data_IF_123080212008
#
_entry.id   IF_123080212008
#
_cell.length_a   1.000
_cell.length_b   1.000
_cell.length_c   1.000
_cell.angle_alpha   90.00
_cell.angle_beta   90.00
_cell.angle_gamma   90.00
#
_symmetry.space_group_name_H-M   'P 1'
#
loop_
_entity.id
_entity.type
_entity.pdbx_description
1 polymer ?
#
# COMPACT_ATOMS: atom_id res chain seq x y z
N UNK A 1 -1.92 -6.75 -13.84
CA UNK A 1 -1.18 -7.71 -12.66
C UNK A 1 -0.72 -6.93 -12.36
N UNK A 2 -0.31 -7.20 -11.34
CA UNK A 2 0.71 -6.20 -9.96
C UNK A 2 0.94 -6.82 -8.70
N UNK A 3 1.89 -7.62 -8.48
CA UNK A 3 2.63 -7.97 -7.57
C UNK A 3 3.77 -7.74 -7.06
N UNK A 4 3.90 -7.62 -5.57
CA UNK A 4 4.71 -7.19 -4.35
C UNK A 4 5.07 -8.78 -3.67
N UNK A 5 6.66 -8.78 -4.05
CA UNK A 5 7.36 -9.74 -3.37
C UNK A 5 7.16 -9.74 -1.68
N UNK A 6 7.43 -10.77 -1.16
CA UNK A 6 8.44 -10.61 0.09
C UNK A 6 9.09 -9.85 0.17
N UNK A 7 9.59 -8.84 1.27
CA UNK A 7 10.92 -8.41 1.80
C UNK A 7 12.08 -8.85 1.96
N UNK A 8 13.39 -8.52 1.05
CA UNK A 8 14.50 -9.11 1.15
C UNK A 8 15.20 -9.41 2.61
N UNK A 9 14.56 -8.01 3.59
CA UNK A 9 15.13 -8.50 4.97
C UNK A 9 14.44 -9.61 5.54
N UNK A 10 13.07 -9.80 5.48
CA UNK A 10 12.54 -10.71 5.86
C UNK A 10 11.85 -11.01 5.59
N UNK A 11 12.45 -12.93 4.32
CA UNK A 11 11.30 -13.77 3.79
C UNK A 11 10.42 -14.17 3.93
N UNK A 12 10.56 -14.20 5.76
CA UNK A 12 9.02 -14.88 6.63
C UNK A 12 7.67 -14.23 5.93
N UNK A 13 8.18 -13.10 5.75
CA UNK A 13 6.34 -12.06 5.58
C UNK A 13 5.86 -12.65 3.57
N UNK A 14 4.38 -12.75 3.63
CA UNK A 14 4.25 -13.16 2.54
C UNK A 14 4.36 -11.84 1.29
N UNK A 15 4.57 -12.59 -0.07
CA UNK A 15 3.96 -12.19 -1.22
C UNK A 15 2.45 -11.90 -1.72
N UNK A 16 2.61 -10.90 -2.36
CA UNK A 16 1.40 -10.21 -2.88
C UNK A 16 0.81 -10.26 -4.07
N UNK A 17 -0.20 -10.74 -4.80
CA UNK A 17 -0.22 -11.04 -6.06
C UNK A 17 -1.81 -10.35 -6.11
N UNK A 18 -1.96 -9.70 -7.28
CA UNK A 18 -3.68 -9.22 -7.69
C UNK A 18 -3.72 -8.89 -8.96
N UNK A 19 -4.96 -9.06 -9.72
CA UNK A 19 -5.51 -8.88 -10.60
C UNK A 19 -6.16 -7.11 -11.50
N UNK A 20 -6.65 -7.08 -12.46
CA UNK A 20 -7.57 -5.95 -12.68
C UNK A 20 -8.95 -7.02 -12.01
N UNK A 21 -10.22 -6.40 -11.83
CA UNK A 21 -11.70 -6.95 -11.80
C UNK A 21 -12.59 -5.97 -12.05
N UNK A 22 -11.88 -5.22 -13.03
CA UNK A 22 -13.10 -3.99 -13.17
C UNK A 22 -14.09 -4.98 -13.80
N UNK A 23 -14.08 -5.41 -14.24
CA UNK A 23 -15.24 -6.08 -15.52
C UNK A 23 -15.85 -7.00 -14.68
N UNK A 24 -15.15 -7.69 -14.20
CA UNK A 24 -15.69 -8.80 -13.40
C UNK A 24 -16.55 -8.78 -12.25
N UNK A 25 -16.70 -7.53 -11.63
CA UNK A 25 -17.18 -7.26 -10.50
C UNK A 25 -17.70 -5.77 -10.56
N UNK A 26 -17.86 -5.25 -12.06
CA UNK A 26 -18.55 -3.79 -12.57
C UNK A 26 -18.17 -2.84 -11.93
N UNK A 27 -17.24 -2.95 -11.20
CA UNK A 27 -16.32 -1.73 -10.24
C UNK A 27 -14.97 -0.95 -10.76
N UNK A 28 -15.36 0.47 -11.70
CA UNK A 28 -14.60 1.27 -12.16
C UNK A 28 -13.08 0.86 -11.96
N UNK A 29 -12.85 1.29 -10.17
CA UNK A 29 -11.79 1.48 -9.55
C UNK A 29 -10.89 -0.07 -9.23
N UNK A 30 -11.66 -1.32 -9.65
CA UNK A 30 -10.69 -2.45 -9.24
C UNK A 30 -9.21 -2.75 -10.10
N UNK A 31 -8.60 -1.83 -10.17
CA UNK A 31 -7.44 -2.08 -10.90
C UNK A 31 -6.42 -3.08 -10.11
N UNK A 32 -5.91 -3.97 -10.89
CA UNK A 32 -4.60 -4.48 -10.11
C UNK A 32 -3.82 -4.02 -9.32
N UNK A 33 -2.87 -2.98 -9.22
CA UNK A 33 -2.89 -2.01 -8.31
C UNK A 33 -3.27 -1.62 -6.98
N UNK A 34 -4.41 -1.18 -7.15
CA UNK A 34 -5.57 -1.17 -6.08
C UNK A 34 -6.08 -2.02 -5.38
N UNK A 35 -5.85 -3.89 -5.92
CA UNK A 35 -6.26 -4.62 -5.25
C UNK A 35 -5.40 -5.18 -4.66
N UNK A 36 -4.00 -5.08 -5.05
CA UNK A 36 -2.88 -5.32 -4.24
C UNK A 36 -2.59 -4.66 -3.11
N UNK A 37 -2.55 -3.30 -2.91
CA UNK A 37 -2.19 -2.74 -1.90
C UNK A 37 -3.56 -3.00 -1.26
N UNK A 38 -4.82 -3.22 -0.98
CA UNK A 38 -6.01 -3.84 -0.61
C UNK A 38 -5.78 -4.91 0.10
N UNK A 39 -4.82 -6.19 -1.05
CA UNK A 39 -4.39 -7.10 -0.09
C UNK A 39 -3.81 -7.36 0.87
N UNK A 40 -2.69 -6.01 0.49
CA UNK A 40 -1.37 -6.00 2.17
C UNK A 40 -2.35 -5.31 2.99
N UNK A 41 -3.31 -4.91 2.85
CA UNK A 41 -4.05 -4.23 4.18
C UNK A 41 -4.88 -4.87 5.01
N UNK A 42 -5.46 -5.65 3.89
CA UNK A 42 -6.62 -7.16 5.35
C UNK A 42 -5.18 -7.62 5.55
N UNK A 43 -4.42 -8.03 4.59
CA UNK A 43 -3.21 -9.05 5.67
C UNK A 43 -2.97 -8.87 6.91
N UNK A 44 -2.47 -7.21 6.95
CA UNK A 44 -2.05 -6.44 8.28
C UNK A 44 -3.22 -5.95 9.31
N UNK A 45 -4.35 -6.23 8.81
CA UNK A 45 -5.38 -5.97 9.58
C UNK A 45 -5.20 -6.42 10.80
N UNK A 46 -5.42 -6.06 12.33
CA UNK A 46 -6.14 -7.12 13.23
C UNK A 46 -7.31 -7.78 12.99
N UNK A 47 -7.94 -8.71 13.93
CA UNK A 47 -9.02 -9.14 12.86
C UNK A 47 -10.25 -8.33 13.80
N UNK A 48 -11.45 -8.06 13.17
CA UNK A 48 -11.80 -7.13 13.18
C UNK A 48 -12.73 -7.58 15.04
N UNK A 49 -12.28 -6.35 15.44
CA UNK A 49 -13.01 -6.35 16.96
C UNK A 49 -14.52 -6.79 16.37
N UNK A 50 -15.12 -7.26 17.04
CA UNK A 50 -17.16 -7.48 16.91
C UNK A 50 -17.39 -5.55 16.39
N UNK A 51 -18.41 -5.41 15.84
CA UNK A 51 -19.09 -4.05 16.14
C UNK A 51 -18.94 -3.72 17.63
N UNK A 52 -18.00 -2.71 18.08
CA UNK A 52 -18.15 -1.66 19.12
C UNK A 52 -19.57 -1.05 18.74
N UNK A 53 -21.01 -1.16 19.13
CA UNK A 53 -21.66 -0.42 18.75
C UNK A 53 -21.65 1.12 19.11
N UNK A 54 -21.70 2.10 18.12
CA UNK A 54 -21.01 3.30 17.71
C UNK A 54 -21.05 3.93 19.01
N UNK A 55 -19.97 4.06 19.62
CA UNK A 55 -19.75 5.00 20.54
C UNK A 55 -20.36 6.47 20.34
N UNK A 56 -21.73 6.38 21.66
CA UNK A 56 -22.57 7.81 21.17
C UNK A 56 -20.89 9.00 21.55
N UNK A 57 -21.69 10.16 20.69
CA UNK A 57 -20.20 10.96 20.34
C UNK A 57 -20.80 12.06 21.81
N UNK A 58 -19.65 12.07 22.79
CA UNK A 58 -19.78 12.46 24.59
C UNK A 58 -20.23 14.07 24.13
N UNK A 59 -21.18 14.44 24.63
CA UNK A 59 -21.46 16.07 24.70
C UNK A 59 -21.46 16.07 26.23
N UNK A 60 -20.95 17.28 26.30
CA UNK A 60 -20.09 17.82 27.67
C UNK A 60 -21.42 18.00 29.18
N UNK A 61 -20.95 17.38 30.19
CA UNK A 61 -21.22 18.08 31.35
C UNK A 61 -21.56 16.76 32.85
N UNK A 62 -21.22 17.27 33.69
CA UNK A 62 -20.44 16.58 35.06
C UNK A 62 -21.60 16.31 35.90
N UNK A 63 -21.05 14.85 36.35
CA UNK A 63 -20.63 14.77 38.37
C UNK A 63 -21.00 13.34 38.62
N UNK A 64 -20.20 13.20 39.07
CA UNK A 64 -20.36 12.47 40.67
C UNK A 64 -19.92 10.79 40.94
N UNK A 65 -18.79 10.30 41.38
CA UNK A 65 -18.58 9.26 42.37
C UNK A 65 -19.52 7.86 41.99
N UNK A 66 -18.71 7.03 42.05
CA UNK A 66 -18.80 6.07 42.96
C UNK A 66 -17.73 4.76 42.38
N UNK A 67 -17.08 3.74 43.13
CA UNK A 67 -16.34 3.21 43.64
C UNK A 67 -16.86 1.87 43.62
N UNK A 68 -16.26 0.62 43.12
CA UNK A 68 -16.26 -0.51 43.46
C UNK A 68 -15.30 -1.73 42.31
N UNK A 69 -14.30 -1.70 43.23
CA UNK A 69 -13.61 -2.98 43.40
C UNK A 69 -14.03 -4.43 42.88
N UNK A 70 -13.17 -5.34 41.89
CA UNK A 70 -12.76 -6.72 41.57
C UNK A 70 -12.14 -7.44 40.92
N UNK A 71 -11.45 -8.11 41.56
CA UNK A 71 -9.56 -8.56 41.08
C UNK A 71 -10.01 -10.27 40.35
N UNK A 72 -8.83 -10.64 39.76
CA UNK A 72 -8.75 -10.92 38.79
C UNK A 72 -9.24 -12.59 38.19
N UNK A 73 -9.39 -12.92 37.18
CA UNK A 73 -9.32 -14.07 36.45
C UNK A 73 -8.26 -14.27 36.12
N UNK A 74 -7.50 -15.99 36.06
CA UNK A 74 -6.71 -16.08 35.20
C UNK A 74 -6.82 -16.56 33.84
N UNK A 75 -6.56 -15.65 33.31
CA UNK A 75 -6.84 -16.47 31.48
C UNK A 75 -5.42 -16.19 30.90
N UNK A 76 -5.18 -17.77 30.49
CA UNK A 76 -3.65 -17.99 29.51
C UNK A 76 -2.95 -16.96 29.16
N UNK A 77 -2.32 -16.97 28.63
CA UNK A 77 -1.13 -15.99 28.21
C UNK A 77 -1.86 -16.03 26.00
N UNK A 78 -2.90 -14.85 26.52
CA UNK A 78 -3.12 -14.55 24.97
C UNK A 78 -1.93 -13.73 25.02
N UNK A 79 -0.89 -13.68 23.60
CA UNK A 79 -0.05 -13.41 22.88
C UNK A 79 -0.72 -11.40 22.73
N UNK A 80 -0.48 -10.33 23.55
CA UNK A 80 -1.03 -9.34 23.18
C UNK A 80 -0.51 -9.14 21.82
N UNK A 81 -2.06 -8.37 21.11
CA UNK A 81 -1.59 -8.02 19.87
C UNK A 81 -0.63 -6.91 19.97
N UNK A 82 0.48 -6.23 18.88
CA UNK A 82 1.41 -5.52 19.15
C UNK A 82 0.37 -4.26 19.37
N UNK A 83 0.95 -3.80 20.06
CA UNK A 83 0.24 -2.21 21.05
C UNK A 83 0.28 -1.34 19.82
N UNK A 84 1.11 -1.46 18.93
CA UNK A 84 1.67 -0.51 17.85
C UNK A 84 1.26 0.13 16.47
N UNK A 85 0.17 -0.88 16.29
CA UNK A 85 -0.87 -0.72 14.74
C UNK A 85 -1.36 1.04 15.10
N UNK A 86 -0.79 1.84 14.78
CA UNK A 86 -1.69 2.96 14.52
C UNK A 86 -2.80 2.99 13.49
N UNK A 87 -3.45 3.34 13.89
CA UNK A 87 -4.49 3.15 13.32
C UNK A 87 -4.34 3.94 11.30
N UNK A 88 -4.77 3.01 11.01
CA UNK A 88 -4.82 3.08 9.06
C UNK A 88 -3.12 3.64 8.59
N UNK A 89 -2.22 2.31 9.44
CA UNK A 89 -0.91 2.24 8.28
C UNK A 89 -1.17 1.10 7.69
N UNK A 90 -2.11 -0.17 7.61
CA UNK A 90 -1.91 -1.51 7.49
C UNK A 90 -1.14 -1.58 5.79
N UNK A 91 -2.31 -0.07 4.87
CA UNK A 91 -1.96 -0.26 3.27
C UNK A 91 -0.47 0.32 2.84
N UNK A 92 0.23 0.33 4.00
CA UNK A 92 1.78 1.23 3.48
C UNK A 92 2.61 0.30 2.78
N UNK A 93 3.38 0.59 2.03
CA UNK A 93 4.22 -0.31 1.08
C UNK A 93 5.67 0.18 1.34
N UNK A 94 5.86 0.67 2.33
CA UNK A 94 7.09 1.72 2.90
C UNK A 94 8.02 0.34 2.85
N UNK A 95 9.20 0.54 1.74
CA UNK A 95 10.45 -0.42 1.80
C UNK A 95 10.11 -1.67 0.82
N UNK A 96 9.16 -1.80 0.31
CA UNK A 96 8.60 -2.75 -0.71
C UNK A 96 8.44 -2.38 -2.59
N UNK A 97 9.07 -2.88 -3.17
CA UNK A 97 8.99 -2.68 -4.59
C UNK A 97 7.45 -3.21 -5.32
N UNK A 98 6.98 -3.10 -6.48
CA UNK A 98 5.90 -3.16 -6.83
C UNK A 98 5.56 -3.67 -8.14
N UNK A 99 5.84 -4.98 -8.62
CA UNK A 99 6.12 -5.43 -9.92
C UNK A 99 4.77 -5.32 -10.75
N UNK A 100 4.09 -4.57 -11.85
CA UNK A 100 3.40 -4.50 -12.76
C UNK A 100 3.22 -4.62 -14.22
N UNK A 101 2.27 -4.94 -14.95
CA UNK A 101 2.40 -5.47 -15.85
C UNK A 101 2.54 -4.03 -17.18
N UNK A 102 1.34 -3.43 -17.01
CA UNK A 102 1.78 -1.90 -17.50
C UNK A 102 1.59 -0.93 -17.03
N UNK A 103 2.06 0.41 -17.11
CA UNK A 103 2.13 1.40 -16.28
C UNK A 103 0.81 1.78 -15.60
N UNK A 104 1.39 2.30 -14.20
CA UNK A 104 0.12 2.35 -13.40
C UNK A 104 -1.19 3.66 -13.78
N UNK A 105 -2.08 4.19 -14.18
CA UNK A 105 -3.31 5.12 -14.38
C UNK A 105 -2.79 6.35 -13.38
N UNK A 106 -2.91 7.25 -13.18
CA UNK A 106 -2.96 8.09 -13.04
C UNK A 106 -3.43 8.12 -11.11
N UNK A 107 -4.39 7.40 -11.14
CA UNK A 107 -5.32 7.24 -9.75
C UNK A 107 -4.21 6.07 -9.29
N UNK A 108 -3.45 4.85 -9.53
CA UNK A 108 -2.88 4.37 -9.31
C UNK A 108 -1.56 4.57 -8.70
N UNK A 109 -1.12 5.73 -9.80
CA UNK A 109 0.25 5.70 -9.19
C UNK A 109 -0.16 7.09 -8.05
N UNK A 110 -1.58 7.53 -7.83
CA UNK A 110 -1.56 8.38 -6.60
C UNK A 110 -1.53 7.73 -5.81
N UNK A 111 -2.61 6.53 -5.80
CA UNK A 111 -2.80 5.36 -5.12
C UNK A 111 -1.18 4.84 -4.11
N UNK A 112 -0.36 4.78 -5.08
CA UNK A 112 0.77 4.26 -4.92
C UNK A 112 1.75 5.57 -3.66
N UNK A 113 1.62 6.72 -4.73
CA UNK A 113 2.66 7.64 -3.71
C UNK A 113 1.81 7.88 -1.87
N UNK A 114 0.46 7.78 -1.92
CA UNK A 114 0.38 7.39 -0.73
C UNK A 114 0.59 6.50 -0.01
N UNK A 115 0.35 5.09 -0.20
CA UNK A 115 0.67 3.95 0.30
C UNK A 115 2.46 3.73 0.21
N UNK A 116 3.30 5.45 0.03
CA UNK A 116 4.77 4.98 0.49
C UNK A 116 5.60 4.04 -0.43
N UNK A 117 4.92 3.53 -1.22
CA UNK A 117 5.94 2.47 -1.90
C UNK A 117 7.48 3.04 -2.35
N UNK A 118 8.63 2.19 -2.20
CA UNK A 118 9.84 2.29 -2.47
C UNK A 118 9.80 2.57 -3.52
N UNK A 119 9.91 1.66 -4.81
CA UNK A 119 9.67 1.84 -6.14
C UNK A 119 8.48 0.53 -7.13
N UNK A 120 8.83 1.38 -8.22
CA UNK A 120 7.56 0.05 -9.09
C UNK A 120 8.48 -0.08 -10.31
N UNK A 121 7.93 -0.99 -10.71
CA UNK A 121 8.55 -1.90 -12.21
C UNK A 121 7.42 -1.79 -13.06
N UNK A 122 7.65 -1.48 -14.31
CA UNK A 122 6.16 -2.01 -14.90
C UNK A 122 6.67 -2.28 -16.68
N UNK A 123 6.28 -3.03 -17.28
CA UNK A 123 6.82 -3.91 -19.00
C UNK A 123 6.59 -3.04 -19.82
N UNK A 124 4.71 -3.07 -19.87
CA UNK A 124 4.82 -1.91 -20.51
C UNK A 124 3.96 -0.67 -20.39
N UNK A 125 4.57 1.21 -21.16
CA UNK A 125 4.07 2.24 -21.10
C UNK A 125 2.98 2.32 -21.52
N UNK A 126 2.21 3.09 -20.86
CA UNK A 126 0.96 3.63 -21.76
C UNK A 126 1.05 5.09 -21.39
N UNK A 127 1.39 6.03 -22.87
CA UNK A 127 1.57 7.49 -23.31
C UNK A 127 0.58 7.80 -22.62
N UNK A 128 -0.91 7.42 -22.83
CA UNK A 128 -2.55 8.57 -22.73
C UNK A 128 -3.07 8.49 -21.40
N UNK A 129 -2.54 7.51 -20.49
CA UNK A 129 -3.14 7.36 -19.58
C UNK A 129 -2.27 6.97 -17.90
N UNK A 130 -0.57 6.50 -18.38
CA UNK A 130 0.02 6.14 -17.84
C UNK A 130 0.30 7.34 -16.68
N UNK A 131 0.54 7.14 -15.22
CA UNK A 131 1.07 8.43 -14.41
C UNK A 131 2.80 7.88 -13.58
N UNK A 132 3.48 7.72 -14.34
CA UNK A 132 4.51 7.27 -13.80
C UNK A 132 5.65 7.70 -15.37
N UNK A 133 5.10 8.17 -16.42
CA UNK A 133 6.07 8.77 -17.56
C UNK A 133 4.69 9.09 -18.87
N UNK A 134 3.75 8.36 -18.85
CA UNK A 134 2.94 8.41 -19.89
C UNK A 134 2.41 10.11 -19.83
N UNK A 135 1.06 9.91 -19.14
CA UNK A 135 0.27 11.53 -19.50
C UNK A 135 1.04 12.46 -18.65
N UNK A 136 1.55 12.19 -17.17
CA UNK A 136 1.58 12.66 -16.13
C UNK A 136 3.11 11.64 -15.61
N UNK A 137 3.27 12.33 -14.75
CA UNK A 137 4.45 11.67 -13.62
C UNK A 137 4.07 12.13 -12.37
N UNK A 138 2.95 11.68 -11.59
CA UNK A 138 3.02 11.79 -10.23
C UNK A 138 3.94 12.04 -9.21
N UNK A 139 5.10 11.00 -9.28
CA UNK A 139 5.63 11.40 -8.58
C UNK A 139 7.12 11.95 -8.37
N UNK A 140 7.04 13.06 -9.50
CA UNK A 140 7.65 13.92 -9.82
C UNK A 140 6.87 15.42 -9.67
N UNK A 141 5.41 15.54 -9.52
CA UNK A 141 4.38 16.46 -9.73
C UNK A 141 5.16 17.92 -8.05
N UNK A 142 5.15 18.68 -8.83
CA UNK A 142 5.22 19.71 -7.21
C UNK A 142 4.67 19.56 -6.06
N UNK A 143 4.90 19.45 -4.94
CA UNK A 143 3.59 19.58 -3.77
C UNK A 143 3.69 18.35 -3.55
N UNK A 144 3.70 16.95 -4.02
CA UNK A 144 3.79 16.05 -3.46
C UNK A 144 4.91 15.57 -2.52
N UNK A 145 4.47 14.98 -1.30
CA UNK A 145 5.66 14.87 -0.11
C UNK A 145 6.60 13.16 -0.04
N UNK A 146 5.88 12.32 -0.74
CA UNK A 146 6.16 10.86 -1.19
C UNK A 146 6.71 10.94 -2.44
N UNK A 147 8.12 10.13 -2.94
CA UNK A 147 8.28 10.42 -4.07
C UNK A 147 9.10 8.32 -4.23
N UNK A 148 8.97 8.06 -5.31
CA UNK A 148 9.03 6.71 -5.90
C UNK A 148 9.92 6.25 -6.57
N UNK A 149 10.93 5.34 -6.77
CA UNK A 149 11.48 5.30 -8.07
C UNK A 149 10.42 4.66 -9.22
N UNK A 150 11.02 4.71 -10.32
CA UNK A 150 10.16 3.88 -11.42
C UNK A 150 10.81 3.48 -12.10
N UNK A 151 10.49 2.51 -12.92
CA UNK A 151 11.91 1.85 -13.52
C UNK A 151 10.75 1.13 -14.56
N UNK A 152 11.33 1.18 -15.99
CA UNK A 152 10.47 0.75 -17.19
C UNK A 152 11.57 -0.62 -17.70
N UNK A 153 11.17 -1.93 -17.73
CA UNK A 153 11.29 -2.74 -17.91
C UNK A 153 11.42 -3.17 -19.48
N UNK A 154 12.90 -3.03 -19.83
CA UNK A 154 13.50 -2.81 -21.90
C UNK A 154 12.97 -3.93 -22.42
N UNK A 155 12.58 -5.05 -21.58
CA UNK A 155 13.44 -6.22 -22.45
C UNK A 155 14.28 -7.02 -22.49
N UNK A 156 14.62 -8.31 -23.20
CA UNK A 156 15.35 -8.99 -23.59
C UNK A 156 15.97 -9.63 -24.72
N UNK A 157 15.39 -8.13 -26.14
CA UNK A 157 15.97 -8.70 -27.30
C UNK A 157 17.01 -7.91 -27.69
N UNK A 158 18.50 -8.47 -27.82
CA UNK A 158 19.68 -7.49 -27.21
C UNK A 158 19.93 -6.92 -26.36
N UNK A 159 20.46 -6.80 -25.13
CA UNK A 159 21.05 -6.33 -24.25
C UNK A 159 22.44 -5.39 -25.68
N UNK A 160 21.88 -4.97 -25.84
CA UNK A 160 23.66 -3.35 -26.09
C UNK A 160 23.86 -3.22 -24.69
N UNK A 161 24.95 -3.87 -23.93
CA UNK A 161 25.17 -3.50 -22.99
C UNK A 161 25.89 -1.90 -23.24
N UNK A 162 25.24 -0.81 -23.39
CA UNK A 162 25.14 -0.25 -23.17
C UNK A 162 24.07 0.96 -22.48
N UNK A 163 24.48 1.71 -21.56
CA UNK A 163 23.34 2.11 -20.05
C UNK A 163 22.51 1.30 -19.74
N UNK A 164 22.34 1.15 -18.08
CA UNK A 164 21.50 0.94 -17.38
C UNK A 164 21.32 2.67 -17.21
N UNK A 165 20.55 2.95 -17.50
CA UNK A 165 19.71 4.47 -17.50
C UNK A 165 19.11 4.48 -16.54
N UNK A 166 19.70 4.35 -15.05
CA UNK A 166 19.22 4.92 -13.55
C UNK A 166 19.08 6.17 -14.17
N UNK A 167 18.44 6.75 -14.44
CA UNK A 167 18.14 8.67 -14.43
C UNK A 167 18.67 9.16 -13.99
N UNK A 168 19.91 9.31 -14.05
CA UNK A 168 20.72 10.89 -13.60
C UNK A 168 19.93 11.90 -13.25
N UNK A 169 18.92 11.81 -12.57
CA UNK A 169 18.25 13.12 -11.62
C UNK A 169 17.62 12.43 -10.19
N UNK A 170 17.97 11.46 -9.61
CA UNK A 170 17.98 11.71 -7.83
C UNK A 170 18.43 12.47 -7.60
N UNK A 171 18.18 14.02 -7.24
CA UNK A 171 18.18 15.13 -5.96
C UNK A 171 17.37 15.49 -5.44
N UNK A 172 17.38 14.94 -4.31
CA UNK A 172 16.59 15.38 -3.34
C UNK A 172 15.35 17.06 -3.38
#
# INVERSE_FOLDING_TARGET
MSYVPAPLDDPSQPSFLAHDTRTSTHHPLRHSVLNVIRKVADHRAPPASPPHDAAPIPTSAPTSTSTSTSTPVPSSPAQEPPSNARNGQNYLLTGRTLFTTHEPCIMCAMALLHSRVKEIVYVHAMGLTGGCGGAACVPRLEGVNHRYSVLHWIGGAAAQVDGRSVGEKVDA
#
